data_IF_708643815910
#
_entry.id   IF_708643815910
#
_cell.length_a   1.000
_cell.length_b   1.000
_cell.length_c   1.000
_cell.angle_alpha   90.00
_cell.angle_beta   90.00
_cell.angle_gamma   90.00
#
_symmetry.space_group_name_H-M   'P 1'
#
loop_
_entity.id
_entity.type
_entity.pdbx_description
1 polymer ?
#
# COMPACT_ATOMS: atom_id res chain seq x y z
N UNK A 1 -2.11 6.88 -0.20
CA UNK A 1 -3.29 6.92 -1.45
C UNK A 1 -4.02 5.39 -0.51
N UNK A 2 -2.96 4.10 -0.59
CA UNK A 2 -3.67 3.10 -0.34
C UNK A 2 -4.19 2.85 1.30
N UNK A 3 -3.84 3.43 2.12
CA UNK A 3 -4.53 3.47 3.80
C UNK A 3 -5.98 4.31 3.14
N UNK A 4 -6.47 4.86 2.14
CA UNK A 4 -7.73 5.24 2.15
C UNK A 4 -8.68 4.84 1.12
N UNK A 5 -8.30 3.55 0.52
CA UNK A 5 -8.92 2.23 0.02
C UNK A 5 -9.14 1.18 0.98
N UNK A 6 -7.81 1.06 1.74
CA UNK A 6 -8.01 0.04 3.25
C UNK A 6 -9.42 0.20 3.92
N UNK A 7 -9.74 1.59 4.06
CA UNK A 7 -10.20 2.35 4.92
C UNK A 7 -12.14 2.22 4.20
N UNK A 8 -12.10 2.25 2.63
CA UNK A 8 -13.02 2.26 2.23
C UNK A 8 -13.40 0.61 2.04
N UNK A 9 -12.34 -0.16 1.83
CA UNK A 9 -12.63 -1.66 2.09
C UNK A 9 -13.29 -2.05 3.74
N UNK A 10 -12.61 -2.14 4.30
CA UNK A 10 -12.90 -1.83 5.61
C UNK A 10 -14.74 -1.83 5.92
N UNK A 11 -15.02 -0.44 5.36
CA UNK A 11 -16.22 -0.40 5.79
C UNK A 11 -17.33 -0.93 4.87
N UNK A 12 -17.01 -1.45 3.89
CA UNK A 12 -18.25 -2.67 2.73
C UNK A 12 -17.78 -4.02 3.25
N UNK A 13 -16.46 -4.25 3.94
CA UNK A 13 -16.64 -5.71 4.29
C UNK A 13 -15.85 -5.53 5.96
N UNK A 14 -16.90 -5.71 6.58
CA UNK A 14 -15.87 -6.14 7.90
C UNK A 14 -15.25 -7.09 7.92
N UNK A 15 -15.26 -8.42 6.94
CA UNK A 15 -14.54 -8.98 7.45
C UNK A 15 -12.98 -9.03 7.58
N UNK A 16 -12.75 -8.19 6.72
CA UNK A 16 -11.29 -8.04 7.00
C UNK A 16 -10.78 -7.56 8.12
N UNK A 17 -11.46 -7.25 9.03
CA UNK A 17 -11.05 -7.15 10.56
C UNK A 17 -9.93 -8.29 10.92
N UNK A 18 -10.64 -9.61 10.44
CA UNK A 18 -10.71 -10.77 11.56
C UNK A 18 -9.33 -10.86 10.39
N UNK A 19 -9.12 -11.22 9.59
CA UNK A 19 -8.25 -11.21 8.36
C UNK A 19 -6.86 -10.05 9.26
N UNK A 20 -7.18 -9.05 9.46
CA UNK A 20 -6.03 -7.69 10.12
C UNK A 20 -5.55 -8.50 11.19
N UNK A 21 -6.64 -9.21 12.21
CA UNK A 21 -5.94 -9.25 13.72
C UNK A 21 -5.06 -10.85 13.17
N UNK A 22 -5.31 -11.80 12.31
CA UNK A 22 -4.47 -12.68 11.75
C UNK A 22 -3.45 -12.45 11.53
N UNK A 23 -3.02 -11.31 10.77
CA UNK A 23 -1.81 -10.60 10.24
C UNK A 23 -0.93 -9.91 10.87
N UNK A 24 -1.57 -9.49 12.03
CA UNK A 24 -1.03 -9.12 13.14
C UNK A 24 -0.27 -9.74 13.80
N UNK A 25 -0.94 -11.27 13.93
CA UNK A 25 -0.53 -12.49 14.99
C UNK A 25 0.56 -12.88 14.21
N UNK A 26 0.60 -13.06 13.00
CA UNK A 26 1.73 -13.36 12.28
C UNK A 26 3.19 -12.62 12.01
N UNK A 27 2.70 -10.96 12.14
CA UNK A 27 3.73 -10.03 12.24
C UNK A 27 4.39 -10.63 13.91
N UNK A 28 4.00 -10.49 14.77
CA UNK A 28 4.23 -10.66 16.47
C UNK A 28 4.90 -12.21 16.21
N UNK A 29 4.77 -13.18 15.64
CA UNK A 29 5.24 -14.68 15.59
C UNK A 29 6.89 -14.17 14.91
N UNK A 30 7.11 -13.50 13.94
CA UNK A 30 8.00 -13.17 13.18
C UNK A 30 8.83 -12.59 14.24
N UNK A 31 8.57 -11.91 15.10
CA UNK A 31 9.44 -11.23 16.53
C UNK A 31 9.46 -9.93 15.90
N UNK A 32 8.56 -9.44 15.20
CA UNK A 32 8.54 -7.60 14.69
C UNK A 32 8.29 -6.48 16.16
N UNK A 33 8.76 -5.89 15.81
CA UNK A 33 8.42 -5.12 17.21
C UNK A 33 7.30 -4.77 18.21
N UNK A 34 7.57 -5.33 19.21
CA UNK A 34 6.65 -5.84 20.20
C UNK A 34 5.68 -4.53 20.76
N UNK A 35 6.79 -2.61 20.71
CA UNK A 35 5.60 -1.79 20.61
C UNK A 35 4.79 -1.34 19.51
N UNK A 36 4.90 -1.75 18.56
CA UNK A 36 4.35 -1.61 17.20
C UNK A 36 3.11 -2.46 16.90
N UNK A 37 3.74 -3.67 17.51
CA UNK A 37 2.45 -4.94 17.46
C UNK A 37 1.15 -4.22 18.27
N UNK A 38 1.94 -4.09 19.68
CA UNK A 38 0.68 -3.58 20.55
C UNK A 38 -0.02 -2.19 20.15
N UNK A 39 0.40 -1.22 19.96
CA UNK A 39 -0.10 -0.11 18.77
C UNK A 39 -1.33 -0.11 17.99
N UNK A 40 -0.88 -1.36 16.95
CA UNK A 40 -1.65 -1.78 15.62
C UNK A 40 -2.94 -2.86 16.43
N UNK A 41 -2.95 -3.21 17.58
CA UNK A 41 -3.79 -3.89 18.57
C UNK A 41 -4.94 -3.27 18.83
N UNK A 42 -4.49 -2.11 19.46
CA UNK A 42 -5.65 -0.97 20.25
C UNK A 42 -6.10 -0.71 18.93
N UNK A 43 -5.50 -0.15 17.94
CA UNK A 43 -6.11 0.65 16.43
C UNK A 43 -7.70 -0.57 15.85
N UNK A 44 -7.03 -1.84 16.14
CA UNK A 44 -7.82 -2.88 15.69
C UNK A 44 -8.65 -3.14 16.05
N UNK A 45 -8.48 -2.61 17.54
CA UNK A 45 -10.02 -3.01 18.32
C UNK A 45 -10.81 -1.66 18.33
N UNK A 46 -10.86 -0.50 17.63
CA UNK A 46 -11.65 0.62 17.65
C UNK A 46 -12.45 -0.53 16.36
N UNK A 47 -13.97 0.72 16.90
CA UNK A 47 -15.33 0.22 16.13
C UNK A 47 -14.74 0.38 14.69
N UNK A 48 -15.09 -0.42 13.45
CA UNK A 48 -14.85 0.10 12.12
C UNK A 48 -15.00 1.93 11.72
N UNK A 49 -15.94 1.81 11.51
CA UNK A 49 -15.97 3.62 11.46
C UNK A 49 -14.95 4.68 11.61
N UNK A 50 -14.45 4.04 13.31
CA UNK A 50 -13.27 4.68 13.60
C UNK A 50 -11.81 4.44 13.74
N UNK A 51 -11.79 3.24 12.94
CA UNK A 51 -10.78 2.31 12.50
C UNK A 51 -10.90 3.06 10.72
N UNK A 52 -11.39 3.02 10.47
CA UNK A 52 -11.17 3.91 8.91
C UNK A 52 -10.96 5.20 9.34
N UNK A 53 -11.09 6.01 10.38
CA UNK A 53 -10.58 7.41 10.22
C UNK A 53 -9.46 7.41 10.69
N UNK A 54 -9.08 6.68 11.72
CA UNK A 54 -7.79 6.27 12.54
C UNK A 54 -6.43 5.72 11.14
N UNK A 55 -7.17 4.86 10.15
CA UNK A 55 -6.06 4.61 9.52
C UNK A 55 -5.90 5.93 8.69
N UNK A 56 -6.82 6.37 8.13
CA UNK A 56 -6.34 7.95 7.02
C UNK A 56 -6.11 9.27 7.79
N UNK A 57 -5.82 8.86 8.79
CA UNK A 57 -5.31 9.91 10.12
C UNK A 57 -4.18 10.56 9.46
N UNK A 58 -3.93 11.88 9.32
CA UNK A 58 -2.70 12.72 9.37
C UNK A 58 -1.64 12.84 10.61
N UNK A 59 -1.53 11.75 10.85
CA UNK A 59 -0.54 12.61 12.50
C UNK A 59 0.92 11.37 12.14
N UNK A 60 1.67 12.02 12.97
CA UNK A 60 3.43 11.62 13.09
C UNK A 60 3.21 10.12 13.56
N UNK A 61 2.28 9.63 14.45
CA UNK A 61 2.06 8.44 15.16
C UNK A 61 1.99 7.26 13.69
N UNK A 62 0.80 7.89 13.17
CA UNK A 62 0.12 7.15 12.12
C UNK A 62 0.93 6.92 10.92
N UNK A 63 1.73 7.90 10.34
CA UNK A 63 2.71 8.30 9.71
C UNK A 63 3.67 7.05 9.87
N UNK A 64 4.19 6.69 10.79
CA UNK A 64 5.41 5.75 11.53
C UNK A 64 4.61 4.12 11.25
N UNK A 65 3.38 4.42 12.04
CA UNK A 65 2.96 3.04 11.61
C UNK A 65 2.33 2.49 10.60
N UNK A 66 2.05 3.36 9.71
CA UNK A 66 1.68 2.58 8.15
C UNK A 66 2.93 2.09 7.61
N UNK A 67 4.08 1.90 8.03
CA UNK A 67 5.17 1.17 7.60
C UNK A 67 4.77 -0.08 7.79
N UNK A 68 4.59 -0.69 8.99
CA UNK A 68 4.07 -1.61 9.48
C UNK A 68 2.80 -2.82 9.43
N UNK A 69 1.51 -1.93 8.77
CA UNK A 69 0.59 -1.79 8.62
C UNK A 69 0.11 -3.31 8.71
N UNK A 70 -1.06 -3.69 9.53
CA UNK A 70 -1.26 -5.41 8.92
C UNK A 70 -2.18 -5.72 7.89
N UNK A 71 -2.99 -4.61 7.44
CA UNK A 71 -3.87 -4.34 6.16
C UNK A 71 -3.64 -4.00 5.22
N UNK A 72 -2.19 -4.69 4.71
CA UNK A 72 -1.45 -5.07 3.45
C UNK A 72 -1.90 -5.55 2.47
N UNK A 73 -3.09 -6.40 3.09
CA UNK A 73 -3.43 -7.23 1.84
C UNK A 73 -4.96 -7.15 1.70
N UNK A 74 -5.55 -6.01 1.83
CA UNK A 74 -6.69 -5.10 1.22
C UNK A 74 -6.50 -4.69 0.17
N UNK A 75 -5.37 -4.34 -0.16
CA UNK A 75 -4.49 -4.04 -1.91
C UNK A 75 -4.41 -5.46 -2.21
N UNK A 76 -4.90 -5.64 -2.95
CA UNK A 76 -3.89 -6.53 -4.44
C UNK A 76 -3.01 -6.18 -5.38
N UNK A 77 -1.89 -5.98 -4.84
CA UNK A 77 -0.72 -5.18 -5.81
C UNK A 77 -0.61 -5.87 -7.06
N UNK A 78 -0.92 -7.40 -7.31
CA UNK A 78 -0.75 -8.48 -8.48
C UNK A 78 -1.73 -7.90 -9.38
N UNK A 79 -3.42 -7.31 -9.04
CA UNK A 79 -4.23 -6.86 -9.82
C UNK A 79 -3.31 -5.85 -10.55
N UNK A 80 -2.70 -5.97 -11.80
CA UNK A 80 -2.56 -5.30 -12.65
C UNK A 80 -3.26 -3.87 -13.17
N UNK A 81 -4.44 -3.49 -13.02
CA UNK A 81 -5.88 -3.14 -13.88
C UNK A 81 -5.68 -2.02 -12.66
N UNK A 82 -6.03 -2.65 -11.17
CA UNK A 82 -6.00 -1.44 -10.10
C UNK A 82 -4.54 -1.42 -10.19
N UNK A 83 -3.52 -2.02 -10.00
CA UNK A 83 -2.40 -0.88 -10.12
C UNK A 83 -1.89 0.32 -11.22
N UNK A 84 -2.73 0.01 -12.13
CA UNK A 84 -2.52 1.20 -13.08
C UNK A 84 -3.50 2.26 -13.24
N UNK A 85 -4.68 1.78 -12.57
CA UNK A 85 -5.32 3.18 -11.92
C UNK A 85 -4.75 3.60 -10.94
N UNK A 86 -3.90 2.90 -9.57
CA UNK A 86 -3.76 3.56 -9.09
C UNK A 86 -2.24 4.32 -9.33
N UNK A 87 -1.32 3.89 -10.05
CA UNK A 87 -0.35 4.74 -10.71
C UNK A 87 -1.04 6.01 -11.77
N UNK A 88 -2.04 5.70 -12.05
CA UNK A 88 -2.50 6.88 -12.70
C UNK A 88 -3.29 8.34 -12.03
N UNK A 89 -4.48 7.82 -10.70
CA UNK A 89 -4.38 8.33 -9.66
C UNK A 89 -3.14 8.99 -8.73
N UNK A 90 -2.26 8.41 -8.57
CA UNK A 90 -0.69 8.95 -8.48
C UNK A 90 -0.30 9.65 -9.44
N UNK A 91 0.07 9.54 -10.52
CA UNK A 91 0.63 10.78 -11.44
C UNK A 91 -0.01 11.85 -11.57
N UNK A 92 -1.62 11.78 -11.43
CA UNK A 92 -2.58 12.90 -11.31
C UNK A 92 -1.97 13.60 -10.36
N UNK A 93 -1.65 13.27 -8.60
CA UNK A 93 -1.10 13.96 -7.77
C UNK A 93 0.15 13.79 -7.19
N UNK A 94 1.17 13.46 -8.23
CA UNK A 94 2.49 13.42 -7.86
C UNK A 94 2.91 14.49 -8.79
N UNK A 95 2.54 15.77 -8.38
CA UNK A 95 3.49 16.98 -7.79
C UNK A 95 3.92 16.76 -6.63
N UNK A 96 4.08 15.88 -5.48
CA UNK A 96 4.29 15.78 -4.38
C UNK A 96 5.36 14.40 -4.32
N UNK A 97 6.97 15.09 -4.52
CA UNK A 97 7.80 14.29 -4.04
C UNK A 97 8.22 12.98 -4.24
N UNK A 98 9.30 13.01 -5.43
CA UNK A 98 10.09 11.76 -5.65
C UNK A 98 10.96 12.07 -4.33
N UNK A 99 10.99 11.10 -3.23
CA UNK A 99 12.08 10.32 -2.39
C UNK A 99 10.85 9.59 -1.32
N UNK A 100 10.90 8.42 -0.48
CA UNK A 100 12.34 7.56 -0.94
C UNK A 100 11.75 6.12 -1.30
N UNK A 101 12.33 5.02 -1.76
CA UNK A 101 12.05 3.40 -1.57
C UNK A 101 13.52 3.23 -1.03
N UNK A 102 13.37 3.14 0.37
CA UNK A 102 14.56 2.02 0.75
C UNK A 102 15.51 1.13 -0.19
N UNK A 103 16.49 1.13 -1.04
CA UNK A 103 17.18 -0.16 -1.43
C UNK A 103 17.49 -1.47 -1.15
N UNK A 104 17.48 -1.11 0.49
CA UNK A 104 18.52 -2.11 1.18
C UNK A 104 17.77 -3.40 1.56
N UNK A 105 16.14 -3.74 0.72
CA UNK A 105 15.84 -4.76 1.37
C UNK A 105 15.43 -5.99 0.17
N UNK A 106 15.16 -5.12 -1.25
CA UNK A 106 15.07 -5.89 -2.32
C UNK A 106 15.58 -6.81 -2.55
N UNK A 107 15.72 -8.49 -2.80
CA UNK A 107 16.44 -9.04 -3.67
C UNK A 107 17.16 -8.96 -5.08
N UNK A 108 17.98 -9.58 -5.56
CA UNK A 108 18.22 -9.58 -6.80
C UNK A 108 17.59 -9.39 -7.58
N UNK A 109 16.48 -10.41 -7.71
CA UNK A 109 15.45 -10.69 -8.59
C UNK A 109 13.83 -9.60 -8.31
N UNK A 110 13.77 -9.19 -7.28
CA UNK A 110 12.63 -8.14 -7.29
C UNK A 110 13.70 -7.18 -8.03
N UNK A 111 14.79 -6.54 -7.87
CA UNK A 111 15.33 -5.56 -8.64
C UNK A 111 15.41 -5.95 -10.19
N UNK A 112 15.51 -7.15 -10.43
CA UNK A 112 15.79 -7.75 -11.90
C UNK A 112 14.12 -7.25 -12.69
N UNK A 113 12.97 -8.02 -11.62
CA UNK A 113 11.89 -7.62 -12.27
C UNK A 113 11.09 -6.27 -12.23
N UNK A 114 11.65 -5.20 -11.25
CA UNK A 114 11.66 -3.82 -11.46
C UNK A 114 12.32 -3.34 -12.83
N UNK A 115 13.41 -4.13 -12.73
CA UNK A 115 14.28 -3.26 -14.36
C UNK A 115 13.61 -3.91 -15.45
N UNK A 116 13.15 -5.08 -15.24
CA UNK A 116 11.89 -5.58 -17.16
C UNK A 116 11.12 -4.99 -17.01
N UNK A 117 10.48 -4.57 -15.88
CA UNK A 117 9.14 -3.81 -15.54
C UNK A 117 9.13 -1.92 -15.72
N UNK A 118 10.31 -1.66 -16.34
CA UNK A 118 10.51 -0.38 -17.02
C UNK A 118 10.37 -0.48 -18.55
N UNK A 119 9.23 -0.44 -19.24
CA UNK A 119 8.71 0.28 -20.37
C UNK A 119 9.78 0.79 -21.22
N UNK A 120 10.38 0.25 -22.16
CA UNK A 120 11.79 0.57 -22.93
C UNK A 120 11.49 2.15 -23.05
N UNK A 121 12.49 2.65 -22.77
CA UNK A 121 12.93 4.38 -22.93
C UNK A 121 12.82 5.10 -24.46
N UNK A 122 12.89 4.15 -25.08
CA UNK A 122 12.66 4.21 -26.99
C UNK A 122 11.41 3.59 -27.52
N UNK A 123 10.25 4.14 -26.87
CA UNK A 123 9.03 3.69 -27.83
C UNK A 123 8.78 5.78 -28.44
N UNK A 124 8.94 5.39 -29.86
CA UNK A 124 9.05 6.63 -30.14
C UNK A 124 7.44 6.71 -30.65
N UNK A 125 6.65 7.46 -30.30
CA UNK A 125 5.26 7.36 -30.70
C UNK A 125 5.17 8.32 -31.45
N UNK A 126 4.95 8.31 -32.62
CA UNK A 126 4.48 8.72 -33.80
C UNK A 126 2.84 8.90 -33.59
N UNK A 127 2.76 10.26 -33.04
CA UNK A 127 1.06 10.27 -33.37
C UNK A 127 0.35 9.92 -34.47
N UNK A 128 1.21 9.98 -35.87
CA UNK A 128 0.10 10.43 -36.60
C UNK A 128 -0.14 8.69 -37.13
N UNK A 129 -0.08 7.77 -36.68
CA UNK A 129 -0.29 6.14 -36.54
C UNK A 129 -1.63 5.90 -36.63
N UNK A 130 -2.36 6.80 -36.14
CA UNK A 130 -3.84 6.48 -36.00
C UNK A 130 -4.96 7.33 -36.90
N UNK A 131 -4.45 7.70 -37.82
CA UNK A 131 -5.14 7.96 -39.21
C UNK A 131 -5.17 7.08 -40.56
N UNK A 132 -5.49 6.40 -40.92
CA UNK A 132 -5.31 5.43 -42.47
C UNK A 132 -5.90 4.01 -41.75
#
# INVERSE_FOLDING_TARGET
MMHRIIARALRRDPSLLARGWTALERQKSRGEDSFRIQEWAEILSLPIPELARKIIERSENMERLRLSSPLYFVVDFTDLDLRRRLIAKAKRGIVYERRAIFVEELSDEDLRLIAKARVPEDLDWDPEADQS
#
